data_IF_331826336637
#
_entry.id   IF_331826336637
#
_cell.length_a   1.000
_cell.length_b   1.000
_cell.length_c   1.000
_cell.angle_alpha   90.00
_cell.angle_beta   90.00
_cell.angle_gamma   90.00
#
_symmetry.space_group_name_H-M   'P 1'
#
loop_
_entity.id
_entity.type
_entity.pdbx_description
1 polymer ?
#
# COMPACT_ATOMS: atom_id res chain seq x y z
N UNK A 1 20.25 -10.09 25.35
CA UNK A 1 18.73 -11.11 24.56
C UNK A 1 17.40 -10.67 24.48
N UNK A 2 16.51 -9.32 24.39
CA UNK A 2 15.52 -9.15 23.88
C UNK A 2 14.63 -9.77 22.92
N UNK A 3 13.75 -10.77 22.82
CA UNK A 3 13.06 -11.63 21.57
C UNK A 3 11.97 -11.00 21.96
N UNK A 4 11.88 -9.80 21.24
CA UNK A 4 10.69 -8.87 21.01
C UNK A 4 9.90 -9.79 20.28
N UNK A 5 9.00 -10.66 20.38
CA UNK A 5 8.12 -11.40 19.95
C UNK A 5 6.80 -10.55 19.78
N UNK A 6 6.50 -10.26 17.92
CA UNK A 6 5.20 -9.48 17.57
C UNK A 6 4.42 -10.51 18.27
N UNK A 7 3.20 -9.75 18.64
CA UNK A 7 2.70 -10.51 18.96
C UNK A 7 1.22 -10.80 18.40
N UNK A 8 0.43 -11.95 18.46
CA UNK A 8 -0.64 -12.39 17.17
C UNK A 8 -2.35 -11.42 17.26
N UNK A 9 -1.70 -10.64 18.09
CA UNK A 9 -2.65 -9.62 17.62
C UNK A 9 -2.43 -8.03 17.28
N UNK A 10 -0.94 -7.74 17.46
CA UNK A 10 -0.48 -6.41 16.09
C UNK A 10 -0.27 -6.91 14.80
N UNK A 11 0.00 -8.07 14.16
CA UNK A 11 -0.32 -9.28 12.99
C UNK A 11 -1.53 -8.86 12.32
N UNK A 12 -2.08 -9.26 13.58
CA UNK A 12 -3.82 -8.91 12.86
C UNK A 12 -4.44 -7.77 12.82
N UNK A 13 -3.91 -6.81 13.58
CA UNK A 13 -4.12 -5.71 13.31
C UNK A 13 -3.69 -4.98 12.12
N UNK A 14 -2.35 -5.22 11.79
CA UNK A 14 -1.42 -4.56 10.67
C UNK A 14 -2.81 -5.18 8.99
N UNK A 15 -2.80 -6.71 9.54
CA UNK A 15 -3.49 -7.21 8.19
C UNK A 15 -4.88 -6.64 8.03
N UNK A 16 -5.68 -6.23 8.89
CA UNK A 16 -7.16 -5.78 9.19
C UNK A 16 -6.77 -4.51 8.43
N UNK A 17 -5.80 -3.45 8.82
CA UNK A 17 -5.52 -2.29 8.30
C UNK A 17 -4.84 -1.92 6.77
N UNK A 18 -4.21 -2.83 6.70
CA UNK A 18 -3.81 -3.15 5.12
C UNK A 18 -4.97 -3.42 3.91
N UNK A 19 -5.89 -4.59 4.68
CA UNK A 19 -7.00 -5.16 3.60
C UNK A 19 -7.79 -3.64 3.45
N UNK A 20 -7.94 -2.94 4.55
CA UNK A 20 -9.47 -1.62 4.53
C UNK A 20 -8.59 -0.85 3.62
N UNK A 21 -6.77 -0.61 3.31
CA UNK A 21 -5.80 0.24 2.49
C UNK A 21 -6.42 -0.31 1.31
N UNK A 22 -6.18 -1.84 1.36
CA UNK A 22 -6.31 -2.43 -0.37
C UNK A 22 -7.66 -1.96 -0.58
N UNK A 23 -8.61 -2.48 -0.41
CA UNK A 23 -9.89 -2.10 -0.63
C UNK A 23 -10.45 -0.71 -0.61
N UNK A 24 -9.45 0.09 -0.52
CA UNK A 24 -10.04 1.86 -0.77
C UNK A 24 -8.92 2.35 -1.88
N UNK A 25 -7.89 1.48 -2.16
CA UNK A 25 -7.23 1.38 -3.64
C UNK A 25 -7.80 1.12 -4.33
N UNK A 26 -8.19 0.14 -4.39
CA UNK A 26 -8.47 -0.81 -5.94
C UNK A 26 -10.21 -0.96 -5.96
N UNK A 27 -10.73 -0.53 -5.00
CA UNK A 27 -12.37 -0.60 -4.95
C UNK A 27 -12.78 0.29 -6.31
N UNK A 28 -13.77 0.11 -7.25
CA UNK A 28 -14.49 1.25 -7.98
C UNK A 28 -14.67 2.52 -7.36
N UNK A 29 -14.20 3.80 -7.82
CA UNK A 29 -15.41 4.34 -7.28
C UNK A 29 -16.55 5.00 -8.09
N UNK A 30 -17.43 4.67 -7.55
CA UNK A 30 -19.08 4.50 -8.02
C UNK A 30 -19.17 5.65 -9.16
N UNK A 31 -18.49 5.44 -10.30
CA UNK A 31 -18.76 6.46 -11.71
C UNK A 31 -18.57 5.33 -12.72
N UNK A 32 -19.86 5.26 -13.24
CA UNK A 32 -19.93 4.55 -14.58
C UNK A 32 -19.35 4.99 -15.77
N UNK A 33 -18.71 6.42 -15.45
CA UNK A 33 -17.67 6.68 -16.79
C UNK A 33 -16.72 5.30 -16.79
N UNK A 34 -16.17 4.94 -15.64
CA UNK A 34 -14.66 4.28 -15.50
C UNK A 34 -14.91 2.91 -16.53
N UNK A 35 -14.59 3.22 -18.21
CA UNK A 35 -13.58 2.18 -18.79
C UNK A 35 -12.32 1.54 -17.87
N UNK A 36 -12.30 0.42 -18.48
CA UNK A 36 -10.38 -0.47 -18.27
C UNK A 36 -10.33 -0.38 -16.94
N UNK A 37 -11.09 0.51 -16.22
CA UNK A 37 -10.55 0.99 -14.55
C UNK A 37 -11.01 0.17 -13.42
N UNK A 38 -11.42 -0.95 -13.61
CA UNK A 38 -11.65 -2.15 -12.56
C UNK A 38 -10.55 -2.69 -11.75
N UNK A 39 -9.65 -1.97 -11.13
CA UNK A 39 -8.94 -2.34 -10.72
C UNK A 39 -9.23 -4.05 -9.43
N UNK A 40 -8.86 -5.20 -9.56
CA UNK A 40 -9.26 -6.43 -8.56
C UNK A 40 -8.07 -6.33 -8.03
N UNK A 41 -8.72 -6.55 -6.41
CA UNK A 41 -7.78 -6.91 -4.92
C UNK A 41 -7.52 -7.68 -5.22
N UNK A 42 -5.49 -7.76 -5.12
CA UNK A 42 -5.35 -9.17 -4.50
C UNK A 42 -5.76 -10.13 -3.51
N UNK A 43 -5.72 -11.36 -3.44
CA UNK A 43 -5.83 -12.00 -2.24
C UNK A 43 -4.64 -11.63 -1.01
N UNK A 44 -4.88 -11.21 0.09
CA UNK A 44 -4.36 -10.87 1.15
C UNK A 44 -2.98 -11.30 1.26
N UNK A 45 -2.63 -12.89 1.40
CA UNK A 45 -1.50 -13.29 1.25
C UNK A 45 -0.22 -12.96 0.17
N UNK A 46 -0.73 -12.27 -0.68
CA UNK A 46 0.25 -11.47 -2.11
C UNK A 46 0.43 -10.12 -1.30
N UNK A 47 -0.11 -9.25 -0.27
CA UNK A 47 0.52 -8.48 -0.14
C UNK A 47 1.52 -8.24 0.95
N UNK A 48 2.70 -7.88 0.70
CA UNK A 48 3.88 -7.77 1.45
C UNK A 48 4.36 -6.69 2.01
N UNK A 49 5.04 -6.62 3.35
CA UNK A 49 5.54 -5.98 3.80
C UNK A 49 6.89 -5.06 2.85
N UNK A 50 6.40 -3.60 3.06
CA UNK A 50 7.59 -3.06 2.47
C UNK A 50 9.11 -2.26 3.32
N UNK A 51 9.75 -3.02 3.56
CA UNK A 51 10.80 -2.57 4.66
C UNK A 51 11.64 -2.06 3.61
N UNK A 52 11.72 -0.70 4.08
CA UNK A 52 12.92 0.42 3.87
C UNK A 52 13.44 1.27 4.71
N UNK A 53 14.85 1.56 4.59
CA UNK A 53 15.82 2.26 5.53
C UNK A 53 14.86 3.43 5.47
N UNK A 54 13.44 3.87 6.30
CA UNK A 54 12.61 5.19 6.18
C UNK A 54 13.86 6.53 6.97
N UNK A 55 15.09 7.29 6.56
CA UNK A 55 15.62 8.19 7.07
C UNK A 55 14.76 8.51 8.18
N UNK A 56 15.17 8.60 9.40
CA UNK A 56 14.65 9.06 10.91
C UNK A 56 15.42 10.60 10.66
N UNK A 57 15.25 11.38 9.98
CA UNK A 57 15.52 12.79 9.66
C UNK A 57 14.37 13.86 10.12
N UNK A 58 14.47 14.24 11.35
CA UNK A 58 13.69 14.88 12.24
C UNK A 58 12.82 14.74 13.59
N UNK A 59 13.85 14.22 14.28
CA UNK A 59 13.18 15.07 15.47
C UNK A 59 11.26 14.37 15.90
N UNK A 60 11.06 13.57 15.41
CA UNK A 60 9.72 12.96 16.25
C UNK A 60 9.96 11.62 16.76
N UNK A 61 10.32 11.43 18.03
CA UNK A 61 10.27 10.65 19.04
C UNK A 61 9.09 9.92 19.31
N UNK A 62 8.46 8.80 18.67
CA UNK A 62 7.58 8.46 19.03
C UNK A 62 6.71 7.82 17.56
N UNK A 63 6.70 5.94 17.80
CA UNK A 63 6.07 5.87 16.81
C UNK A 63 4.69 5.76 16.35
N UNK A 64 4.51 7.17 15.67
CA UNK A 64 3.10 7.22 14.96
C UNK A 64 3.10 6.07 13.91
N UNK A 65 3.46 4.35 13.96
CA UNK A 65 3.43 3.54 13.05
C UNK A 65 2.66 3.59 12.03
N UNK A 66 3.46 4.21 10.34
CA UNK A 66 2.28 3.96 9.40
C UNK A 66 3.08 2.22 9.11
N UNK A 67 1.87 1.70 8.40
CA UNK A 67 1.82 0.22 7.97
C UNK A 67 2.30 0.86 6.32
N UNK A 68 3.87 0.29 5.70
CA UNK A 68 4.07 -0.06 4.83
C UNK A 68 4.13 -1.29 3.71
N UNK A 69 3.74 -1.51 2.57
CA UNK A 69 3.15 -2.34 1.93
C UNK A 69 3.08 -2.50 0.67
N UNK A 70 3.49 -3.62 0.09
CA UNK A 70 3.20 -3.46 -1.66
C UNK A 70 2.66 -4.73 -1.95
N UNK A 71 1.75 -4.46 -2.76
CA UNK A 71 0.75 -5.27 -3.52
C UNK A 71 0.53 -4.99 -5.20
N UNK A 72 -0.25 -6.39 -5.81
CA UNK A 72 -0.66 -6.47 -7.24
C UNK A 72 -1.68 -5.77 -7.51
N UNK A 73 -2.19 -5.46 -8.63
CA UNK A 73 -3.65 -5.29 -8.66
C UNK A 73 -3.62 -5.52 -10.11
N UNK A 74 -4.62 -6.02 -10.59
CA UNK A 74 -4.99 -6.55 -11.92
C UNK A 74 -6.02 -5.74 -12.37
N UNK A 75 -6.28 -5.62 -13.58
CA UNK A 75 -7.75 -4.84 -14.82
C UNK A 75 -7.20 -5.41 -15.72
N UNK A 76 -8.99 -5.77 -16.37
CA UNK A 76 -9.20 -6.55 -17.56
C UNK A 76 -9.84 -5.12 -18.33
N UNK A 77 -8.59 -4.87 -19.40
CA UNK A 77 -9.19 -3.64 -20.49
C UNK A 77 -10.61 -4.13 -21.33
N UNK A 78 -10.96 -3.12 -21.99
CA UNK A 78 -12.18 -3.60 -22.79
C UNK A 78 -11.63 -4.14 -24.05
N UNK A 79 -10.35 -3.77 -24.51
CA UNK A 79 -9.85 -4.94 -25.88
C UNK A 79 -9.43 -5.90 -25.23
N UNK A 80 -9.71 -6.62 -23.89
CA UNK A 80 -9.54 -7.94 -23.37
C UNK A 80 -8.46 -8.60 -23.15
N UNK A 81 -6.88 -7.53 -22.71
CA UNK A 81 -6.00 -7.90 -21.93
C UNK A 81 -6.03 -7.45 -20.84
N UNK A 82 -4.97 -8.54 -20.30
CA UNK A 82 -5.21 -8.22 -18.67
C UNK A 82 -4.12 -6.87 -18.27
N UNK A 83 -3.78 -6.53 -17.77
CA UNK A 83 -3.01 -5.15 -17.21
C UNK A 83 -2.73 -5.33 -15.68
N UNK A 84 -1.73 -5.77 -15.28
CA UNK A 84 -1.24 -5.51 -13.38
C UNK A 84 -0.28 -4.55 -12.95
N UNK A 85 -0.68 -4.15 -12.14
CA UNK A 85 -0.22 -2.52 -12.06
C UNK A 85 0.89 -3.21 -10.28
N UNK A 86 1.82 -2.64 -10.44
CA UNK A 86 2.07 -2.61 -8.48
C UNK A 86 2.56 -1.77 -7.86
N UNK A 87 2.10 -1.54 -6.77
CA UNK A 87 1.65 -0.50 -5.60
C UNK A 87 2.82 -0.74 -4.47
N UNK A 88 2.80 0.48 -4.08
CA UNK A 88 3.70 0.63 -2.95
C UNK A 88 2.96 1.37 -1.84
N UNK A 89 2.37 1.38 -1.10
CA UNK A 89 1.64 2.17 -0.24
C UNK A 89 2.06 2.29 1.14
N UNK A 90 1.40 3.07 2.20
CA UNK A 90 1.79 3.41 3.19
C UNK A 90 0.08 3.57 4.00
N UNK A 91 0.04 3.36 4.76
CA UNK A 91 -1.36 3.20 6.15
C UNK A 91 -1.33 3.98 7.23
N UNK A 92 -2.38 4.75 7.52
CA UNK A 92 -2.04 5.24 8.99
C UNK A 92 -3.45 4.75 9.82
N UNK A 93 -3.70 4.56 11.01
CA UNK A 93 -5.00 4.73 11.46
C UNK A 93 -4.75 6.09 12.77
N UNK A 94 -5.72 7.55 12.09
CA UNK A 94 -5.92 8.32 13.13
C UNK A 94 -7.40 8.54 13.14
N UNK A 95 -7.88 9.12 14.51
CA UNK A 95 -9.54 9.13 15.09
C UNK A 95 -10.47 8.12 14.48
N UNK A 96 -10.13 6.90 14.64
CA UNK A 96 -11.06 5.71 14.44
C UNK A 96 -10.53 5.33 12.73
N UNK A 97 -9.90 6.34 11.42
CA UNK A 97 -10.41 6.23 10.07
C UNK A 97 -8.90 5.90 9.51
N UNK A 98 -8.89 5.44 8.37
CA UNK A 98 -7.55 4.46 8.11
C UNK A 98 -7.47 5.69 6.55
N UNK A 99 -6.14 5.91 6.66
CA UNK A 99 -5.71 7.14 5.74
C UNK A 99 -4.52 6.29 5.38
N UNK A 100 -4.83 6.52 3.65
CA UNK A 100 -3.54 5.57 2.46
C UNK A 100 -3.34 6.57 1.60
N UNK A 101 -1.81 6.37 1.33
CA UNK A 101 -1.24 6.73 -0.07
C UNK A 101 -1.11 5.56 -0.59
N UNK A 102 -0.81 5.38 -1.92
CA UNK A 102 -0.47 4.75 -2.80
C UNK A 102 0.24 5.44 -4.28
N UNK A 103 1.44 4.83 -4.58
CA UNK A 103 2.00 5.16 -5.90
C UNK A 103 2.17 3.65 -6.23
N UNK A 104 1.17 3.83 -7.61
CA UNK A 104 1.13 2.28 -8.58
C UNK A 104 1.48 2.96 -9.75
N UNK A 105 2.20 1.90 -10.77
CA UNK A 105 2.26 1.95 -12.38
C UNK A 105 2.03 -0.28 -12.75
N UNK A 106 1.82 0.69 -14.36
CA UNK A 106 1.98 -1.09 -14.78
C UNK A 106 2.70 -1.72 -14.67
N UNK A 107 3.22 -3.17 -14.38
CA UNK A 107 4.74 -4.01 -14.15
C UNK A 107 5.28 -3.99 -15.51
N UNK A 108 4.79 -3.42 -16.45
CA UNK A 108 5.55 -3.19 -17.94
C UNK A 108 6.50 -2.14 -18.06
N UNK A 109 8.07 -2.63 -17.79
CA UNK A 109 9.21 -0.97 -17.43
C UNK A 109 9.01 -0.96 -16.52
N UNK A 110 8.55 -1.65 -15.00
CA UNK A 110 9.18 -1.37 -13.92
C UNK A 110 10.31 -1.69 -12.90
N UNK A 111 11.09 -0.35 -13.20
CA UNK A 111 12.48 -0.85 -12.94
C UNK A 111 12.53 0.06 -11.10
N UNK A 112 14.24 -0.44 -10.75
CA UNK A 112 14.86 -0.07 -9.55
C UNK A 112 14.82 1.26 -9.57
N UNK A 113 14.36 2.12 -9.99
CA UNK A 113 14.51 3.54 -10.33
C UNK A 113 12.86 4.03 -9.92
N UNK A 114 12.04 3.65 -10.64
CA UNK A 114 11.02 3.64 -10.12
C UNK A 114 10.58 3.14 -8.77
N UNK A 115 10.76 2.24 -8.53
CA UNK A 115 10.82 1.13 -6.83
C UNK A 115 11.35 2.52 -6.13
N UNK A 116 12.41 2.81 -5.83
CA UNK A 116 12.91 3.52 -5.22
C UNK A 116 12.21 5.07 -4.85
N UNK A 117 11.70 5.65 -6.50
CA UNK A 117 10.62 6.78 -6.14
C UNK A 117 9.52 6.61 -5.61
N UNK A 118 8.89 5.17 -5.78
CA UNK A 118 7.93 4.77 -5.06
C UNK A 118 7.68 4.71 -3.63
N UNK A 119 9.00 3.92 -3.04
CA UNK A 119 9.41 4.02 -1.81
C UNK A 119 9.74 5.66 -0.99
N UNK A 120 10.22 6.51 -2.09
CA UNK A 120 10.47 7.92 -1.31
C UNK A 120 9.04 8.52 -1.16
N UNK A 121 7.82 8.41 -2.59
CA UNK A 121 6.81 9.24 -2.06
C UNK A 121 5.74 8.40 -0.67
N UNK A 122 5.84 7.18 -0.55
CA UNK A 122 5.06 6.53 0.12
C UNK A 122 5.95 7.19 1.54
N UNK A 123 6.36 6.85 1.89
CA UNK A 123 7.85 7.58 2.83
C UNK A 123 7.81 8.56 3.14
N UNK A 124 7.18 9.48 2.60
CA UNK A 124 7.04 11.43 2.81
C UNK A 124 5.18 11.19 2.80
N UNK A 125 4.69 10.44 3.48
CA UNK A 125 2.92 10.72 3.48
C UNK A 125 3.20 10.56 4.81
N UNK A 126 2.55 12.04 5.09
CA UNK A 126 2.07 12.38 6.70
C UNK A 126 0.83 12.87 6.94
N UNK A 127 0.17 12.26 7.98
CA UNK A 127 -1.25 12.87 8.41
C UNK A 127 -0.92 13.24 10.21
N UNK A 128 -1.77 14.35 9.68
CA UNK A 128 -1.60 15.58 10.89
C UNK A 128 -2.88 15.53 11.67
#
# INVERSE_FOLDING_TARGET
DALGGDSPSDESRKLAIRRRAVDALVAPVENDNSGDGKLEAPPMRLVRDLDFSVPSNGGVRGFESYDYFTFTSETTTRSGYDVTRRHYAAAKVKGGLVYVLSASATTDGFDETRARLFERIVASFVVN
#
